data_IF_526560448000
#
_entry.id   IF_526560448000
#
_cell.length_a   1.000
_cell.length_b   1.000
_cell.length_c   1.000
_cell.angle_alpha   90.00
_cell.angle_beta   90.00
_cell.angle_gamma   90.00
#
_symmetry.space_group_name_H-M   'P 1'
#
loop_
_entity.id
_entity.type
_entity.pdbx_description
1 polymer ?
#
# COMPACT_ATOMS: atom_id res chain seq x y z
N UNK A 1 -3.33 30.20 -10.13
CA UNK A 1 -3.48 30.16 -8.63
C UNK A 1 -4.26 29.15 -7.96
N UNK A 2 -5.28 28.68 -8.91
CA UNK A 2 -6.47 27.32 -8.52
C UNK A 2 -5.92 25.89 -8.42
N UNK A 3 -4.74 25.94 -9.70
CA UNK A 3 -4.27 24.93 -9.85
C UNK A 3 -3.33 24.06 -8.74
N UNK A 4 -2.56 25.23 -8.14
CA UNK A 4 -1.59 24.56 -6.92
C UNK A 4 -2.63 24.22 -5.93
N UNK A 5 -3.28 24.83 -5.34
CA UNK A 5 -4.54 24.45 -4.41
C UNK A 5 -5.19 23.10 -4.67
N UNK A 6 -5.28 22.68 -5.76
CA UNK A 6 -5.71 21.45 -6.19
C UNK A 6 -5.14 20.21 -6.17
N UNK A 7 -3.34 20.47 -6.62
CA UNK A 7 -2.75 19.61 -6.48
C UNK A 7 -2.24 19.13 -4.67
N UNK A 8 -1.50 20.33 -4.12
CA UNK A 8 -1.50 20.14 -2.90
C UNK A 8 -2.47 19.60 -1.69
N UNK A 9 -3.86 19.77 -2.33
CA UNK A 9 -5.03 19.27 -1.77
C UNK A 9 -5.46 17.41 -2.38
N UNK A 10 -4.75 17.47 -3.33
CA UNK A 10 -4.59 15.94 -3.95
C UNK A 10 -3.39 14.89 -3.32
N UNK A 11 -2.27 15.36 -3.07
CA UNK A 11 -1.30 15.41 -2.39
C UNK A 11 -1.78 15.12 -0.91
N UNK A 12 -2.36 16.20 -0.54
CA UNK A 12 -2.04 15.76 1.01
C UNK A 12 -3.42 14.89 1.86
N UNK A 13 -4.31 14.71 0.75
CA UNK A 13 -5.43 13.86 0.95
C UNK A 13 -4.77 12.23 0.26
N UNK A 14 -3.71 11.96 -0.13
CA UNK A 14 -3.36 11.05 -0.54
C UNK A 14 -2.62 9.98 0.58
N UNK A 15 -2.12 11.15 1.11
CA UNK A 15 -0.83 10.98 2.25
C UNK A 15 -2.53 10.45 3.74
N UNK A 16 -3.10 11.48 3.71
CA UNK A 16 -4.03 10.76 4.51
C UNK A 16 -4.68 9.59 4.36
N UNK A 17 -5.20 9.42 3.22
CA UNK A 17 -5.99 7.85 3.00
C UNK A 17 -4.93 6.99 3.01
N UNK A 18 -3.71 6.89 2.85
CA UNK A 18 -2.80 5.74 2.91
C UNK A 18 -2.35 5.84 4.61
N UNK A 19 -2.57 7.14 5.76
CA UNK A 19 -2.22 7.02 6.83
C UNK A 19 -3.29 5.99 7.58
N UNK A 20 -4.93 6.26 7.02
CA UNK A 20 -6.12 6.02 7.64
C UNK A 20 -6.29 4.32 7.00
N UNK A 21 -5.65 4.10 6.05
CA UNK A 21 -5.69 2.56 5.79
C UNK A 21 -4.35 1.65 6.54
N UNK A 22 -3.36 2.47 6.70
CA UNK A 22 -2.43 1.99 7.58
C UNK A 22 -3.16 1.75 9.22
N UNK A 23 -3.73 2.60 9.40
CA UNK A 23 -4.48 2.41 10.75
C UNK A 23 -5.55 1.25 10.57
N UNK A 24 -6.14 1.37 9.82
CA UNK A 24 -7.69 0.09 9.43
C UNK A 24 -6.49 -1.28 9.45
N UNK A 25 -5.80 -1.46 8.60
CA UNK A 25 -4.88 -2.81 8.81
C UNK A 25 -4.06 -2.91 10.05
N UNK A 26 -4.01 -2.10 10.77
CA UNK A 26 -3.26 -2.28 11.93
C UNK A 26 -4.11 -2.79 13.35
N UNK A 27 -5.46 -2.08 13.25
CA UNK A 27 -6.70 -2.49 13.90
C UNK A 27 -7.19 -4.26 13.42
N UNK A 28 -7.01 -4.69 12.58
CA UNK A 28 -7.30 -5.73 12.20
C UNK A 28 -6.55 -7.15 13.34
N UNK A 29 -5.36 -6.24 13.80
CA UNK A 29 -4.28 -6.84 15.18
C UNK A 29 -3.87 -8.64 13.96
N UNK A 30 -3.95 -8.76 12.59
CA UNK A 30 -3.53 -9.54 11.95
C UNK A 30 -1.99 -9.80 11.40
N UNK A 31 -1.42 -8.44 11.40
CA UNK A 31 -0.04 -8.03 10.76
C UNK A 31 0.84 -7.90 12.34
N UNK A 32 2.18 -8.21 12.25
CA UNK A 32 3.12 -7.89 13.35
C UNK A 32 4.36 -6.67 12.70
N UNK A 33 4.15 -6.20 11.63
CA UNK A 33 5.00 -5.20 10.61
C UNK A 33 3.87 -4.42 9.56
N UNK A 34 3.80 -3.53 9.82
CA UNK A 34 3.00 -2.69 8.78
C UNK A 34 4.16 -1.12 8.20
N UNK A 35 3.70 -0.93 7.03
CA UNK A 35 4.75 0.43 6.82
C UNK A 35 4.59 0.74 5.10
N UNK A 36 5.18 1.83 4.47
CA UNK A 36 5.02 1.92 3.21
C UNK A 36 6.24 1.35 2.52
N UNK A 37 6.58 1.00 1.71
CA UNK A 37 7.80 0.05 0.70
C UNK A 37 7.98 1.30 -0.68
N UNK A 38 9.76 1.51 -0.34
CA UNK A 38 9.89 2.33 -1.54
C UNK A 38 11.63 1.75 -1.78
N UNK A 39 11.64 1.38 -2.71
CA UNK A 39 13.20 1.31 -3.82
C UNK A 39 13.93 2.41 -3.75
N UNK A 40 15.44 2.10 -3.31
CA UNK A 40 16.33 3.06 -4.02
C UNK A 40 15.79 3.14 -5.68
N UNK A 41 16.32 4.25 -5.81
CA UNK A 41 16.01 5.00 -7.25
C UNK A 41 15.38 5.56 -7.80
N UNK A 42 13.99 5.28 -6.96
CA UNK A 42 12.93 5.19 -6.85
C UNK A 42 11.67 4.30 -8.09
N UNK A 43 12.75 3.59 -7.97
CA UNK A 43 12.10 2.20 -9.30
C UNK A 43 10.69 1.77 -8.62
N UNK A 44 10.21 1.51 -7.31
CA UNK A 44 9.17 0.92 -7.03
C UNK A 44 8.62 1.51 -5.81
N UNK A 45 7.39 2.07 -5.65
CA UNK A 45 6.76 2.02 -4.71
C UNK A 45 5.75 1.17 -4.04
N UNK A 46 5.23 0.83 -3.31
CA UNK A 46 4.57 0.41 -2.40
C UNK A 46 3.73 0.94 -1.34
N UNK A 47 2.34 1.48 -1.24
CA UNK A 47 1.49 2.57 -0.27
C UNK A 47 1.84 1.70 1.14
N UNK A 48 1.36 0.06 1.14
CA UNK A 48 0.93 -0.69 2.22
C UNK A 48 1.52 -1.72 2.23
N UNK A 49 2.77 -2.26 2.68
CA UNK A 49 2.97 -3.52 3.46
C UNK A 49 2.74 -4.00 4.47
N UNK A 50 2.14 -5.29 4.34
CA UNK A 50 2.01 -5.79 5.73
C UNK A 50 1.96 -7.08 6.12
N UNK A 51 3.09 -7.45 7.38
CA UNK A 51 3.62 -8.89 7.28
C UNK A 51 3.11 -9.75 8.37
N UNK A 52 2.69 -10.76 8.53
CA UNK A 52 2.31 -11.39 9.51
C UNK A 52 3.32 -12.61 9.60
N UNK A 53 4.66 -12.77 10.64
CA UNK A 53 5.52 -13.76 10.45
C UNK A 53 4.86 -15.05 11.21
N UNK A 54 4.30 -14.87 12.48
CA UNK A 54 3.71 -16.05 12.65
C UNK A 54 3.53 -17.18 11.34
N UNK A 55 2.28 -16.78 10.83
CA UNK A 55 1.39 -17.17 9.61
C UNK A 55 1.94 -17.23 8.65
N UNK A 56 3.38 -16.32 8.25
CA UNK A 56 4.22 -16.54 7.10
C UNK A 56 3.73 -15.81 6.37
N UNK A 57 2.84 -14.41 6.26
CA UNK A 57 1.59 -13.77 5.34
C UNK A 57 2.51 -12.46 4.92
N UNK A 58 2.61 -12.25 4.04
CA UNK A 58 2.44 -10.59 3.15
C UNK A 58 1.45 -10.05 2.74
N UNK A 59 0.89 -8.87 3.06
CA UNK A 59 -0.46 -7.89 2.28
C UNK A 59 0.74 -6.93 1.30
N UNK A 60 0.35 -7.19 0.37
CA UNK A 60 0.81 -5.86 -0.20
C UNK A 60 -0.38 -5.00 -1.06
N UNK A 61 -0.55 -3.44 -0.95
CA UNK A 61 -1.77 -2.88 -0.91
C UNK A 61 -1.23 -1.59 -1.72
N UNK A 62 -2.02 -0.92 -2.49
CA UNK A 62 -1.81 0.48 -3.12
C UNK A 62 -3.14 1.18 -3.27
N UNK A 63 -3.12 2.27 -2.50
CA UNK A 63 -4.45 3.34 -1.74
C UNK A 63 -4.61 4.21 -2.98
N UNK A 64 -5.98 4.79 -3.45
CA UNK A 64 -6.40 5.35 -4.25
C UNK A 64 -7.43 5.88 -3.70
N UNK A 65 -7.67 7.05 -4.03
CA UNK A 65 -9.79 7.88 -3.86
C UNK A 65 -10.47 7.02 -4.86
N UNK A 66 -9.83 6.42 -5.63
CA UNK A 66 -11.05 5.08 -6.88
C UNK A 66 -10.20 4.46 -6.69
N UNK A 67 -10.80 3.05 -6.54
CA UNK A 67 -9.68 1.73 -6.67
C UNK A 67 -9.31 1.40 -8.41
N UNK A 68 -10.40 1.77 -9.40
CA UNK A 68 -11.02 1.72 -10.50
C UNK A 68 -9.00 2.53 -11.18
N UNK A 69 -8.36 3.57 -10.41
CA UNK A 69 -7.21 3.90 -10.86
C UNK A 69 -6.02 2.98 -10.42
N UNK A 70 -6.23 1.85 -9.44
CA UNK A 70 -5.36 1.10 -9.28
C UNK A 70 -5.37 0.04 -9.83
N UNK A 71 -3.78 -0.96 -10.32
CA UNK A 71 -3.58 -2.03 -11.24
C UNK A 71 -3.27 -2.88 -9.98
N UNK A 72 -3.62 -3.91 -9.87
CA UNK A 72 -3.08 -4.86 -9.00
C UNK A 72 -2.07 -5.69 -9.79
N UNK A 73 -2.41 -5.57 -11.52
CA UNK A 73 -1.25 -6.27 -12.14
C UNK A 73 0.32 -5.65 -11.88
N UNK A 74 0.04 -4.02 -11.69
CA UNK A 74 0.98 -3.10 -11.72
C UNK A 74 1.69 -3.37 -9.82
N UNK A 75 1.26 -3.92 -9.32
CA UNK A 75 1.24 -3.99 -8.00
C UNK A 75 2.00 -5.49 -7.75
N UNK A 76 1.81 -6.30 -8.22
CA UNK A 76 2.21 -7.53 -8.09
C UNK A 76 3.77 -7.76 -8.88
N UNK A 77 3.82 -6.52 -10.32
CA UNK A 77 5.14 -6.48 -10.34
C UNK A 77 6.04 -5.68 -9.74
N UNK A 78 6.01 -4.26 -9.00
CA UNK A 78 6.62 -3.81 -8.20
C UNK A 78 6.69 -4.71 -6.69
N UNK A 79 6.20 -5.69 -6.52
CA UNK A 79 6.45 -6.33 -5.12
C UNK A 79 7.33 -7.82 -5.47
N UNK A 80 7.34 -7.65 -6.78
CA UNK A 80 8.81 -8.96 -6.92
C UNK A 80 9.66 -9.03 -6.32
N UNK A 81 10.12 -7.67 -6.77
CA UNK A 81 11.67 -7.54 -5.39
C UNK A 81 11.97 -8.16 -4.39
N UNK A 82 10.26 -7.46 -3.70
CA UNK A 82 10.14 -7.29 -2.02
C UNK A 82 9.62 -8.83 -1.57
N UNK A 83 9.10 -9.57 -2.62
CA UNK A 83 8.71 -11.01 -2.16
C UNK A 83 10.09 -11.77 -2.21
N UNK A 84 10.79 -11.21 -2.92
CA UNK A 84 12.69 -12.65 -2.66
C UNK A 84 12.73 -12.50 -1.19
N UNK A 85 12.89 -11.31 -0.42
CA UNK A 85 12.94 -11.25 1.23
C UNK A 85 11.71 -12.52 1.90
N UNK A 86 10.88 -12.63 1.47
CA UNK A 86 9.87 -13.37 2.19
C UNK A 86 9.56 -15.18 1.40
N UNK A 87 10.48 -15.95 1.15
CA UNK A 87 10.72 -16.61 0.99
C UNK A 87 9.65 -17.92 1.83
N UNK A 88 8.98 -18.58 1.42
CA UNK A 88 8.23 -19.29 2.30
C UNK A 88 6.85 -18.70 2.52
N UNK A 89 6.86 -17.37 2.14
CA UNK A 89 5.05 -16.64 2.59
C UNK A 89 4.60 -16.83 1.86
N UNK A 90 3.09 -16.82 1.95
CA UNK A 90 2.02 -16.36 0.91
C UNK A 90 1.86 -15.46 0.51
N UNK A 91 1.93 -14.27 -0.69
CA UNK A 91 1.34 -13.02 -0.44
C UNK A 91 -0.05 -13.01 -1.05
N UNK A 92 -0.71 -11.97 -0.44
CA UNK A 92 -1.71 -10.78 -1.03
C UNK A 92 -1.93 -9.57 -1.65
N UNK A 93 -2.63 -9.65 -2.03
CA UNK A 93 -2.65 -8.17 -2.79
C UNK A 93 -4.12 -7.86 -2.54
N UNK A 94 -4.12 -6.06 -2.33
CA UNK A 94 -5.30 -5.79 -2.66
C UNK A 94 -5.30 -4.06 -2.84
N UNK A 95 -6.06 -3.39 -3.38
CA UNK A 95 -6.36 -2.20 -3.83
C UNK A 95 -7.83 -1.91 -2.57
N UNK A 96 -7.04 -0.74 -2.30
CA UNK A 96 -7.72 0.78 -0.98
C UNK A 96 -8.13 1.48 -1.59
N UNK A 97 -9.54 2.31 -1.35
CA UNK A 97 -10.12 3.92 -1.89
C UNK A 97 -11.43 3.70 -1.02
N UNK A 98 -11.69 4.67 -1.45
CA UNK A 98 -12.42 5.98 -0.47
C UNK A 98 -13.67 4.87 -0.25
N UNK A 99 -13.87 3.93 -0.88
CA UNK A 99 -15.04 2.94 -0.65
C UNK A 99 -15.10 1.95 0.14
N UNK A 100 -13.91 1.43 0.40
CA UNK A 100 -13.45 0.83 1.53
C UNK A 100 -12.98 1.35 2.85
N UNK A 101 -13.46 2.56 3.15
CA UNK A 101 -13.44 3.34 4.85
C UNK A 101 -14.74 2.93 5.15
#
# INVERSE_FOLDING_TARGET
>A
MKEIITRDFSTYSGRMLEDYFIQKVKTEKKYNLIGTYWEKNNQNEIDIVAVNELKKTVLFAEVKRQKKNISLEKLKYKSLHLQKQFEGYSFTFKAFGMEDM
#
